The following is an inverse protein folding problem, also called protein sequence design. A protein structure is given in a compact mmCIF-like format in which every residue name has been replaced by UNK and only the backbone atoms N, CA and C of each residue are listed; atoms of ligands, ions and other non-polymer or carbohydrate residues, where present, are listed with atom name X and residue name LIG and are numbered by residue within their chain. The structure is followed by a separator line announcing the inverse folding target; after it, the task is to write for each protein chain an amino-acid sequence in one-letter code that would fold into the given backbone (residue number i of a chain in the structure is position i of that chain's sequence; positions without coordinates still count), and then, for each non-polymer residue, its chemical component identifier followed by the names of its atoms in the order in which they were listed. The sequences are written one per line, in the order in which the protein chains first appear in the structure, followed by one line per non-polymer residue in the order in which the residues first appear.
data_IF_286680456656
#
_entry.id   IF_286680456656
#
_cell.length_a   1.000
_cell.length_b   1.000
_cell.length_c   1.000
_cell.angle_alpha   90.00
_cell.angle_beta   90.00
_cell.angle_gamma   90.00
#
_symmetry.space_group_name_H-M   'P 1'
#
loop_
_entity.id
_entity.type
_entity.pdbx_description
1 polymer ?
#
# COMPACT_ATOMS: atom_id res chain seq x y z
N UNK A 1 -4.12 -32.80 -15.58
CA UNK A 1 -3.73 -31.48 -15.49
C UNK A 1 -4.45 -30.46 -16.46
N UNK A 2 -5.12 -28.99 -15.79
CA UNK A 2 -5.83 -28.81 -16.04
C UNK A 2 -5.70 -28.01 -17.88
N UNK A 3 -6.51 -28.33 -18.58
CA UNK A 3 -7.27 -28.19 -20.04
C UNK A 3 -6.95 -26.91 -20.28
N UNK A 4 -6.32 -26.08 -19.73
CA UNK A 4 -5.69 -24.36 -20.38
C UNK A 4 -5.64 -24.20 -22.34
N UNK A 5 -5.15 -25.16 -22.49
CA UNK A 5 -5.01 -25.17 -24.57
C UNK A 5 -6.11 -25.62 -25.16
N UNK A 6 -7.35 -26.26 -24.30
CA UNK A 6 -8.68 -26.02 -24.74
C UNK A 6 -9.56 -24.63 -25.33
N UNK A 7 -9.38 -23.63 -24.13
CA UNK A 7 -10.20 -22.81 -24.01
C UNK A 7 -10.30 -21.90 -25.12
N UNK A 8 -9.18 -21.86 -26.28
CA UNK A 8 -9.36 -21.19 -27.56
C UNK A 8 -9.91 -22.03 -28.59
N UNK A 9 -10.55 -23.38 -28.57
CA UNK A 9 -11.10 -23.47 -29.02
C UNK A 9 -12.45 -23.44 -29.45
N UNK A 10 -13.21 -23.58 -30.39
CA UNK A 10 -14.27 -23.08 -31.02
C UNK A 10 -15.22 -23.64 -30.97
N UNK A 11 -15.28 -25.45 -30.37
CA UNK A 11 -15.94 -26.01 -30.00
C UNK A 11 -15.41 -26.48 -28.42
N UNK A 12 -16.95 -26.10 -27.28
CA UNK A 12 -16.56 -26.39 -26.06
C UNK A 12 -16.15 -27.73 -25.77
N UNK A 13 -15.40 -28.65 -25.54
CA UNK A 13 -15.14 -29.63 -25.33
C UNK A 13 -14.36 -30.65 -23.86
N UNK A 14 -14.82 -30.83 -23.06
CA UNK A 14 -13.78 -31.16 -22.38
C UNK A 14 -13.02 -32.24 -22.29
N UNK A 15 -13.25 -33.17 -23.44
CA UNK A 15 -12.04 -33.87 -23.46
C UNK A 15 -11.33 -34.25 -24.96
N UNK A 16 -10.35 -34.19 -24.66
CA UNK A 16 -9.12 -34.04 -25.48
C UNK A 16 -9.47 -35.24 -27.09
N UNK A 17 -10.15 -33.92 -28.12
CA UNK A 17 -10.74 -34.46 -29.49
C UNK A 17 -9.52 -35.54 -29.90
N UNK A 18 -9.76 -36.45 -30.93
CA UNK A 18 -8.93 -37.45 -31.16
C UNK A 18 -7.93 -36.38 -32.38
N UNK A 19 -7.19 -37.06 -32.32
CA UNK A 19 -5.60 -36.30 -33.24
C UNK A 19 -5.71 -36.11 -34.70
N UNK A 20 -6.85 -36.92 -35.05
CA UNK A 20 -7.61 -37.09 -37.07
C UNK A 20 -8.76 -35.86 -37.23
N UNK A 21 -8.97 -34.58 -35.99
CA UNK A 21 -9.43 -33.58 -36.83
C UNK A 21 -9.46 -32.06 -36.93
N UNK A 22 -8.77 -32.30 -38.31
CA UNK A 22 -8.33 -30.53 -38.73
C UNK A 22 -9.21 -29.82 -38.50
N UNK A 23 -10.46 -29.89 -38.18
CA UNK A 23 -11.42 -29.33 -37.77
C UNK A 23 -11.49 -28.75 -36.54
N UNK A 24 -10.59 -28.91 -35.51
CA UNK A 24 -10.70 -28.20 -34.28
C UNK A 24 -9.83 -26.98 -34.36
N UNK A 25 -9.84 -25.87 -35.61
CA UNK A 25 -9.34 -24.78 -35.37
C UNK A 25 -9.41 -23.74 -34.57
N UNK A 26 -8.28 -23.55 -33.48
CA UNK A 26 -8.45 -22.15 -32.57
C UNK A 26 -9.27 -20.93 -33.33
N UNK A 27 -10.06 -20.46 -32.34
CA UNK A 27 -10.56 -19.42 -32.92
C UNK A 27 -10.00 -18.21 -32.57
N UNK A 28 -9.89 -17.34 -33.48
CA UNK A 28 -8.42 -16.34 -33.32
C UNK A 28 -9.55 -15.36 -32.13
N UNK A 29 -10.37 -14.76 -32.28
CA UNK A 29 -11.79 -13.93 -31.70
C UNK A 29 -11.41 -14.40 -30.42
N UNK A 30 -11.28 -16.07 -29.85
CA UNK A 30 -11.38 -16.36 -28.68
C UNK A 30 -10.42 -16.56 -27.84
N UNK A 31 -8.98 -16.43 -28.77
CA UNK A 31 -7.54 -16.24 -28.26
C UNK A 31 -7.44 -15.14 -28.14
N UNK A 32 -8.18 -14.33 -28.46
CA UNK A 32 -7.09 -12.83 -28.54
C UNK A 32 -8.14 -12.67 -26.99
N UNK A 33 -9.74 -13.19 -26.70
CA UNK A 33 -10.42 -12.86 -25.65
C UNK A 33 -9.49 -13.49 -24.16
N UNK A 34 -8.99 -14.48 -24.39
CA UNK A 34 -8.52 -14.96 -22.98
C UNK A 34 -6.99 -14.52 -23.56
N UNK A 35 -6.58 -13.84 -23.84
CA UNK A 35 -5.03 -12.96 -23.92
C UNK A 35 -5.66 -11.81 -22.92
N UNK A 36 -6.30 -10.75 -23.94
CA UNK A 36 -6.96 -9.90 -23.04
C UNK A 36 -7.61 -10.27 -21.57
N UNK A 37 -8.79 -11.20 -20.84
CA UNK A 37 -9.04 -11.49 -19.73
C UNK A 37 -7.82 -12.24 -18.88
N UNK A 38 -6.93 -12.83 -19.42
CA UNK A 38 -5.53 -13.34 -18.37
C UNK A 38 -5.04 -12.26 -18.17
N UNK A 39 -4.47 -10.97 -19.34
CA UNK A 39 -3.76 -9.64 -18.54
C UNK A 39 -4.90 -8.50 -17.61
N UNK A 40 -6.31 -8.57 -17.78
CA UNK A 40 -6.98 -7.55 -17.10
C UNK A 40 -7.06 -8.45 -15.57
N UNK A 41 -7.37 -9.55 -15.54
CA UNK A 41 -7.19 -10.63 -14.49
C UNK A 41 -5.74 -10.08 -13.95
N UNK A 42 -4.90 -10.24 -14.16
CA UNK A 42 -3.38 -9.96 -13.85
C UNK A 42 -2.99 -8.70 -13.03
N UNK A 43 -3.96 -7.63 -14.02
CA UNK A 43 -3.87 -6.15 -13.72
C UNK A 43 -4.89 -6.08 -12.54
N UNK A 44 -5.79 -6.57 -12.27
CA UNK A 44 -7.25 -6.34 -10.99
C UNK A 44 -6.57 -7.06 -9.85
N UNK A 45 -5.77 -8.26 -9.81
CA UNK A 45 -5.11 -8.58 -9.08
C UNK A 45 -3.91 -8.08 -7.79
N UNK A 46 -3.05 -7.34 -9.03
CA UNK A 46 -2.12 -6.39 -8.49
C UNK A 46 -2.82 -5.30 -8.27
N UNK A 47 -3.81 -4.69 -8.61
CA UNK A 47 -4.18 -3.32 -8.38
C UNK A 47 -4.55 -3.91 -6.97
N UNK A 48 -5.98 -4.70 -6.69
CA UNK A 48 -6.09 -5.15 -5.18
C UNK A 48 -4.92 -5.42 -4.28
N UNK A 49 -3.84 -6.35 -4.80
CA UNK A 49 -2.75 -6.41 -3.16
C UNK A 49 -2.22 -4.51 -3.44
N UNK A 50 -1.78 -3.96 -4.05
CA UNK A 50 -1.35 -2.22 -3.92
C UNK A 50 -2.30 -1.94 -3.15
N UNK A 51 -3.75 -1.96 -3.16
CA UNK A 51 -4.56 -1.06 -2.72
C UNK A 51 -4.92 -2.02 -0.89
N UNK A 52 -4.42 -3.21 -0.88
CA UNK A 52 -4.10 -3.62 0.12
C UNK A 52 -2.89 -3.25 0.84
N UNK A 53 -2.47 -3.50 0.20
CA UNK A 53 -0.72 -2.71 0.67
C UNK A 53 -0.87 -1.76 1.22
N UNK A 54 -1.06 -0.85 0.23
CA UNK A 54 -1.08 0.93 1.41
C UNK A 54 -2.21 0.88 1.95
N UNK A 55 -3.51 0.43 1.85
CA UNK A 55 -4.44 0.38 3.23
C UNK A 55 -3.67 -0.13 4.77
N UNK A 56 -2.78 -1.03 4.85
CA UNK A 56 -2.74 -1.96 5.58
C UNK A 56 -1.61 -2.34 6.41
N UNK A 57 -0.41 -1.75 4.86
CA UNK A 57 0.92 -1.72 5.80
C UNK A 57 1.86 -0.83 5.71
N UNK A 58 1.04 0.01 4.46
CA UNK A 58 2.03 1.61 4.68
C UNK A 58 0.88 2.52 4.25
N UNK A 59 0.45 2.94 5.39
CA UNK A 59 -0.09 4.47 5.94
C UNK A 59 0.97 5.57 5.75
N UNK A 60 0.41 6.33 4.60
CA UNK A 60 1.35 7.38 3.92
C UNK A 60 1.27 8.94 4.88
N UNK A 61 -0.17 8.73 6.31
CA UNK A 61 -0.72 9.49 6.47
C UNK A 61 0.58 9.80 7.58
N UNK A 62 0.65 8.61 7.93
CA UNK A 62 1.61 7.94 9.07
C UNK A 62 3.10 8.35 9.09
N UNK A 63 3.85 7.78 7.88
CA UNK A 63 5.45 8.40 7.50
C UNK A 63 5.16 9.51 7.38
N UNK A 64 4.26 10.82 7.24
CA UNK A 64 4.54 12.33 7.15
C UNK A 64 4.33 12.65 8.40
N UNK A 65 3.44 12.05 9.65
CA UNK A 65 3.55 12.59 10.99
C UNK A 65 4.65 11.86 11.29
N UNK A 66 5.53 10.96 11.22
CA UNK A 66 6.79 10.67 11.93
C UNK A 66 7.71 11.39 11.41
N UNK A 67 7.56 11.92 10.15
CA UNK A 67 8.67 12.91 8.97
C UNK A 67 8.56 14.37 10.67
N UNK A 68 7.01 14.90 10.27
CA UNK A 68 7.46 15.93 11.15
C UNK A 68 8.22 15.68 12.85
N UNK A 69 7.65 14.48 13.20
CA UNK A 69 8.19 14.47 14.74
C UNK A 69 9.79 14.49 14.85
N UNK A 70 10.30 13.55 14.05
CA UNK A 70 11.85 13.80 13.55
C UNK A 70 12.10 15.16 13.22
N UNK A 71 11.56 15.79 12.48
CA UNK A 71 12.11 16.82 12.20
C UNK A 71 12.08 18.15 13.28
N UNK A 72 11.02 17.87 14.50
CA UNK A 72 10.29 18.92 15.20
C UNK A 72 9.51 19.73 14.68
N UNK A 73 9.33 19.52 13.80
CA UNK A 73 7.97 20.87 13.18
C UNK A 73 6.50 20.45 13.34
N UNK A 74 5.70 21.35 14.02
CA UNK A 74 3.86 20.79 14.05
C UNK A 74 3.66 21.76 13.28
N UNK A 75 2.06 21.03 12.62
CA UNK A 75 1.54 21.77 11.73
C UNK A 75 0.59 22.12 11.74
N UNK A 76 -0.73 23.26 11.47
CA UNK A 76 -1.99 23.58 11.68
C UNK A 76 -2.65 23.79 9.98
N UNK A 77 -3.34 22.88 10.14
CA UNK A 77 -4.52 22.91 9.14
C UNK A 77 -5.85 23.61 9.22
N UNK A 78 -6.10 24.72 8.46
CA UNK A 78 -7.81 24.90 8.32
C UNK A 78 -8.04 24.64 7.05
N UNK A 79 -9.48 23.57 7.02
CA UNK A 79 -10.21 23.79 5.51
C UNK A 79 -11.20 24.11 5.73
N UNK A 80 -11.66 24.62 6.86
CA UNK A 80 -12.72 25.83 7.27
C UNK A 80 -12.47 26.87 8.17
N UNK A 81 -13.29 28.44 8.89
CA UNK A 81 -12.33 29.59 9.35
C UNK A 81 -12.90 28.74 10.59
N UNK A 82 -13.05 27.75 11.31
CA UNK A 82 -12.92 27.15 12.77
C UNK A 82 -13.24 25.12 12.69
N UNK A 83 -12.69 24.66 11.79
CA UNK A 83 -12.37 23.65 11.78
C UNK A 83 -11.12 22.85 10.58
N UNK A 84 -10.01 22.13 11.38
CA UNK A 84 -9.10 21.96 10.73
C UNK A 84 -8.42 20.86 11.43
N UNK A 85 -6.99 20.46 11.25
CA UNK A 85 -6.27 19.34 11.74
C UNK A 85 -5.39 20.21 12.59
N UNK A 86 -4.50 19.26 13.46
CA UNK A 86 -3.31 19.86 14.21
C UNK A 86 -2.30 18.53 14.05
N UNK A 87 -1.39 18.31 13.49
CA UNK A 87 -0.34 17.39 13.50
C UNK A 87 1.08 18.03 14.34
N UNK A 88 0.68 16.88 16.08
CA UNK A 88 2.05 17.28 17.12
C UNK A 88 3.00 16.69 16.20
N UNK A 89 3.79 17.90 15.51
CA UNK A 89 4.97 17.02 15.09
C UNK A 89 6.15 17.27 16.06
N UNK A 90 6.23 17.42 17.03
CA UNK A 90 7.30 17.68 18.23
C UNK A 90 8.30 16.43 18.75
N UNK A 91 9.23 17.02 18.24
CA UNK A 91 10.04 15.56 18.92
C UNK A 91 10.84 15.50 20.20
N UNK A 92 10.63 14.13 20.74
CA UNK A 92 10.90 13.55 22.19
C UNK A 92 12.15 13.68 22.51
N UNK A 93 13.29 14.27 21.80
CA UNK A 93 14.87 14.60 22.05
C UNK A 93 14.81 16.38 22.21
N UNK A 94 13.62 16.75 22.27
CA UNK A 94 14.08 18.51 22.42
C UNK A 94 14.62 18.88 21.08
N UNK A 95 15.50 17.99 19.93
CA UNK A 95 16.42 19.19 18.80
C UNK A 95 15.80 18.03 17.57
N UNK A 96 16.34 18.38 16.89
CA UNK A 96 16.06 18.11 15.18
C UNK A 96 17.00 18.11 14.12
N UNK A 97 18.28 19.27 14.50
CA UNK A 97 19.42 20.25 13.71
C UNK A 97 20.29 19.47 14.10
N UNK A 98 20.78 17.74 14.05
CA UNK A 98 21.62 16.67 14.09
C UNK A 98 22.85 16.03 12.96
N UNK A 99 23.62 15.40 13.21
CA UNK A 99 23.98 14.86 12.71
C UNK A 99 23.03 13.60 12.80
N UNK A 100 23.30 12.43 11.72
CA UNK A 100 22.46 11.17 11.23
C UNK A 100 22.93 10.48 12.13
N UNK A 101 24.13 9.88 12.94
CA UNK A 101 24.51 9.08 13.71
C UNK A 101 23.89 9.19 15.08
N UNK A 102 23.31 10.48 15.85
CA UNK A 102 22.73 10.85 16.83
C UNK A 102 21.00 10.91 16.11
N UNK A 103 20.65 11.21 15.06
CA UNK A 103 19.06 10.44 14.73
C UNK A 103 19.08 9.29 14.96
N UNK A 104 20.26 8.36 14.09
CA UNK A 104 19.89 6.88 14.64
C UNK A 104 19.91 6.79 15.95
N UNK A 105 20.84 7.01 16.33
CA UNK A 105 20.66 6.12 18.39
C UNK A 105 19.43 6.82 18.64
N UNK A 106 18.76 8.18 18.31
CA UNK A 106 17.31 8.76 19.06
C UNK A 106 16.38 7.79 18.72
N UNK A 107 16.13 7.36 17.62
CA UNK A 107 15.32 6.13 16.89
C UNK A 107 15.56 5.07 17.64
N UNK A 108 16.85 4.85 17.70
CA UNK A 108 16.70 3.17 18.26
C UNK A 108 16.21 3.30 19.97
N UNK A 109 16.39 4.42 20.52
CA UNK A 109 16.27 4.64 21.78
C UNK A 109 14.47 4.93 21.82
N UNK A 110 14.21 5.06 21.05
CA UNK A 110 12.61 5.07 20.76
C UNK A 110 11.85 3.84 20.56
N UNK A 111 12.70 2.68 19.88
CA UNK A 111 12.29 1.60 19.37
C UNK A 111 12.44 0.73 20.95
N UNK A 112 13.10 1.09 21.66
CA UNK A 112 13.60 0.06 23.05
C UNK A 112 12.58 0.62 24.14
N UNK A 113 11.90 2.13 23.66
CA UNK A 113 10.83 2.57 24.69
C UNK A 113 12.03 3.06 25.84
N UNK A 114 12.82 3.65 25.45
CA UNK A 114 14.02 4.89 26.25
C UNK A 114 13.71 5.95 26.40
N UNK A 115 12.51 6.43 26.01
CA UNK A 115 12.08 7.70 25.98
C UNK A 115 10.64 7.93 26.15
N UNK A 116 10.11 9.19 26.27
CA UNK A 116 8.57 9.85 26.13
C UNK A 116 7.82 8.90 24.86
N UNK A 117 6.55 9.29 24.80
CA UNK A 117 5.82 8.96 23.86
C UNK A 117 5.65 10.63 22.79
N UNK A 118 5.23 9.86 21.41
CA UNK A 118 5.05 11.25 20.58
C UNK A 118 3.79 11.83 20.59
N UNK A 119 3.15 11.30 21.61
CA UNK A 119 1.69 12.28 21.87
C UNK A 119 1.55 13.71 22.15
N UNK A 120 0.33 14.29 21.76
CA UNK A 120 0.88 15.66 22.44
C UNK A 120 0.10 15.36 23.66
N UNK A 121 -1.05 14.38 24.14
CA UNK A 121 -1.42 14.36 25.84
C UNK A 121 0.12 13.33 26.59
N UNK A 122 0.35 13.88 27.72
CA UNK A 122 1.14 12.98 28.20
C UNK A 122 0.80 11.65 28.16
N UNK A 123 1.87 10.22 27.71
CA UNK A 123 1.73 8.77 28.05
C UNK A 123 0.75 8.25 26.33
N UNK A 124 0.57 9.06 25.56
CA UNK A 124 -0.37 8.55 24.25
C UNK A 124 0.79 8.73 22.78
N UNK A 125 0.40 7.97 22.49
CA UNK A 125 0.97 8.13 20.61
C UNK A 125 0.46 8.51 19.74
N UNK A 126 -1.03 9.60 20.41
CA UNK A 126 -1.45 9.94 18.96
C UNK A 126 -0.77 11.18 19.09
N UNK A 127 -0.88 11.76 17.29
CA UNK A 127 -0.18 13.04 16.90
C UNK A 127 -1.07 13.77 16.43
N UNK A 128 -2.12 13.46 15.67
CA UNK A 128 -3.03 13.93 14.61
C UNK A 128 -4.39 14.08 15.42
N UNK A 129 -5.11 15.75 15.58
CA UNK A 129 -5.97 15.93 16.07
C UNK A 129 -7.12 16.91 15.27
N UNK A 130 -8.12 16.42 15.42
CA UNK A 130 -9.11 17.80 15.13
C UNK A 130 -9.32 18.92 16.02
N UNK A 131 -9.25 20.07 15.27
CA UNK A 131 -9.82 21.02 16.05
C UNK A 131 -10.83 21.79 15.70
#
# INVERSE_FOLDING_TARGET
IVGFKNWSLAIPSLKRPPENLDFIKENFTLKYAIGSFTYALLYTLQWFIKLLYTRYYRNKLHDFVDLCSIANISIFMLIEDYYGYYVHGRSVHGFADTDLMSVINDLKREEDNLCAHRGLIPGTTDQSFVL
#
